data_IF_960908334482
#
_entry.id   IF_960908334482
#
_cell.length_a   1.000
_cell.length_b   1.000
_cell.length_c   1.000
_cell.angle_alpha   90.00
_cell.angle_beta   90.00
_cell.angle_gamma   90.00
#
_symmetry.space_group_name_H-M   'P 1'
#
loop_
_entity.id
_entity.type
_entity.pdbx_description
1 polymer ?
#
# COMPACT_ATOMS: atom_id res chain seq x y z
N UNK A 1 41.30 30.14 14.39
CA UNK A 1 40.41 29.13 13.84
C UNK A 1 40.20 28.07 14.64
N UNK A 2 39.19 27.91 15.45
CA UNK A 2 39.00 27.07 16.46
C UNK A 2 37.97 25.86 15.50
N UNK A 3 38.41 24.82 14.70
CA UNK A 3 37.99 24.08 14.11
C UNK A 3 36.80 23.47 15.21
N UNK A 4 35.24 23.69 15.06
CA UNK A 4 34.25 23.30 16.02
C UNK A 4 34.18 21.61 15.64
N UNK A 5 33.86 20.84 16.41
CA UNK A 5 34.55 19.35 15.61
C UNK A 5 32.79 19.17 14.97
N UNK A 6 32.63 18.16 14.03
CA UNK A 6 31.40 17.54 12.91
C UNK A 6 30.65 17.01 14.37
N UNK A 7 29.09 17.92 14.59
CA UNK A 7 28.37 17.10 15.79
C UNK A 7 28.54 15.54 14.98
N UNK A 8 28.35 14.95 16.49
CA UNK A 8 28.75 13.12 16.18
C UNK A 8 27.18 12.92 16.06
N UNK A 9 26.85 11.82 14.75
CA UNK A 9 25.79 11.15 14.82
C UNK A 9 25.02 10.62 15.59
N UNK A 10 24.08 11.16 16.54
CA UNK A 10 23.41 10.34 17.50
C UNK A 10 22.78 9.43 17.01
N UNK A 11 23.78 8.09 17.82
CA UNK A 11 22.69 6.88 16.87
C UNK A 11 21.66 6.44 18.13
N UNK A 12 20.62 6.39 17.57
CA UNK A 12 19.10 6.59 18.36
C UNK A 12 19.07 5.14 19.00
N UNK A 13 18.87 4.80 20.19
CA UNK A 13 18.72 3.65 20.74
C UNK A 13 17.22 2.39 20.17
N UNK A 14 17.46 1.21 20.39
CA UNK A 14 16.77 0.25 19.55
C UNK A 14 15.24 0.74 19.99
N UNK A 15 15.11 1.34 21.36
CA UNK A 15 13.77 1.50 21.95
C UNK A 15 13.17 3.04 21.73
N UNK A 16 13.93 3.90 21.06
CA UNK A 16 13.78 4.85 20.07
C UNK A 16 13.12 4.35 18.98
N UNK A 17 14.44 3.83 17.91
CA UNK A 17 13.88 3.60 16.84
C UNK A 17 12.36 2.62 16.56
N UNK A 18 12.23 2.00 17.83
CA UNK A 18 10.49 1.38 17.95
C UNK A 18 9.89 1.98 17.98
N UNK A 19 9.51 2.88 18.85
CA UNK A 19 9.09 4.04 18.85
C UNK A 19 8.60 4.74 17.64
N UNK A 20 9.48 5.20 16.80
CA UNK A 20 9.18 5.63 15.80
C UNK A 20 8.36 5.12 14.50
N UNK A 21 8.86 3.63 14.54
CA UNK A 21 8.10 2.79 13.88
C UNK A 21 6.79 2.94 14.15
N UNK A 22 6.44 2.96 15.48
CA UNK A 22 4.73 2.54 16.13
C UNK A 22 4.41 3.47 15.95
N UNK A 23 5.25 5.17 15.99
CA UNK A 23 4.37 6.62 15.79
C UNK A 23 4.21 6.56 14.17
N UNK A 24 4.78 6.16 13.46
CA UNK A 24 4.54 6.41 11.75
C UNK A 24 3.52 5.54 11.44
N UNK A 25 3.43 4.07 12.01
CA UNK A 25 2.26 2.71 11.64
C UNK A 25 0.95 3.92 12.55
N UNK A 26 1.47 4.52 13.77
CA UNK A 26 0.04 5.10 14.02
C UNK A 26 -0.45 6.11 13.52
N UNK A 27 0.12 6.82 13.26
CA UNK A 27 -0.12 8.06 12.37
C UNK A 27 -0.87 7.93 11.00
N UNK A 28 -0.16 7.10 10.25
CA UNK A 28 -0.72 6.12 9.05
C UNK A 28 -2.52 5.49 9.18
N UNK A 29 -2.43 4.87 10.31
CA UNK A 29 -3.73 4.62 10.69
C UNK A 29 -4.49 5.56 11.09
N UNK A 30 -4.30 6.37 11.93
CA UNK A 30 -5.08 7.56 12.73
C UNK A 30 -5.72 7.80 11.16
N UNK A 31 -4.75 8.66 10.27
CA UNK A 31 -5.27 9.23 8.80
C UNK A 31 -6.37 8.68 8.37
N UNK A 32 -5.40 7.47 7.83
CA UNK A 32 -6.65 6.76 6.83
C UNK A 32 -7.38 5.77 7.36
N UNK A 33 -7.26 5.20 8.34
CA UNK A 33 -8.49 4.32 9.02
C UNK A 33 -10.09 4.34 8.66
N UNK A 34 -9.93 5.32 8.87
CA UNK A 34 -11.17 5.86 8.20
C UNK A 34 -12.10 5.45 6.83
N UNK A 35 -11.22 5.05 6.21
CA UNK A 35 -11.65 4.42 5.14
C UNK A 35 -12.11 3.24 5.00
N UNK A 36 -11.40 2.57 5.80
CA UNK A 36 -11.90 0.79 5.52
C UNK A 36 -13.96 0.82 5.40
N UNK A 37 -14.51 1.86 6.08
CA UNK A 37 -16.14 2.04 6.01
C UNK A 37 -16.48 3.24 5.00
N UNK A 38 -15.49 3.29 4.12
CA UNK A 38 -15.72 3.83 2.75
C UNK A 38 -16.27 3.14 1.69
N UNK A 39 -17.10 3.17 0.86
CA UNK A 39 -17.16 2.48 -0.46
C UNK A 39 -16.70 3.05 -0.97
N UNK A 40 -16.70 2.28 -2.32
CA UNK A 40 -15.80 2.44 -3.74
C UNK A 40 -16.89 3.74 -4.48
N UNK A 41 -15.86 4.65 -5.07
CA UNK A 41 -16.05 5.72 -5.70
C UNK A 41 -16.39 5.46 -7.11
N UNK A 42 -17.66 6.30 -7.87
CA UNK A 42 -17.27 6.63 -9.11
C UNK A 42 -16.39 7.50 -9.73
N UNK A 43 -15.25 7.14 -9.53
CA UNK A 43 -14.50 7.80 -10.70
C UNK A 43 -13.51 7.03 -11.49
N UNK A 44 -12.41 5.93 -10.86
CA UNK A 44 -11.92 4.80 -11.31
C UNK A 44 -12.35 3.66 -10.76
N UNK A 45 -12.88 2.76 -9.42
CA UNK A 45 -12.92 1.58 -9.43
C UNK A 45 -13.41 0.42 -10.12
N UNK A 46 -14.61 1.08 -10.99
CA UNK A 46 -15.12 0.82 -11.86
C UNK A 46 -14.41 0.39 -13.09
N UNK A 47 -13.73 0.79 -13.57
CA UNK A 47 -12.18 0.61 -14.23
C UNK A 47 -11.82 -0.84 -13.79
N UNK A 48 -11.21 -0.55 -12.99
CA UNK A 48 -10.25 -0.89 -11.83
C UNK A 48 -10.62 -2.64 -11.07
N UNK A 49 -11.66 -2.41 -10.48
CA UNK A 49 -11.62 -3.27 -9.67
C UNK A 49 -13.26 -4.06 -10.10
N UNK A 50 -14.32 -3.20 -9.73
CA UNK A 50 -15.86 -4.30 -10.07
C UNK A 50 -16.86 -3.99 -11.65
N UNK A 51 -16.10 -3.25 -12.31
CA UNK A 51 -16.91 -3.60 -13.56
C UNK A 51 -15.49 -4.22 -14.73
N UNK A 52 -14.61 -5.15 -14.26
CA UNK A 52 -13.57 -5.92 -15.31
C UNK A 52 -13.97 -7.30 -14.12
N UNK A 53 -14.35 -8.12 -15.15
CA UNK A 53 -14.86 -9.68 -14.89
C UNK A 53 -13.79 -10.40 -14.52
N UNK A 54 -12.41 -10.12 -15.29
CA UNK A 54 -11.27 -11.07 -15.18
C UNK A 54 -10.80 -10.50 -13.87
N UNK A 55 -10.72 -8.97 -13.17
CA UNK A 55 -10.58 -8.94 -11.74
C UNK A 55 -11.70 -9.48 -10.40
N UNK A 56 -12.67 -9.08 -10.63
CA UNK A 56 -13.90 -9.34 -9.65
C UNK A 56 -13.61 -11.35 -9.75
N UNK A 57 -13.58 -11.81 -10.55
CA UNK A 57 -13.37 -13.35 -10.05
C UNK A 57 -12.07 -13.56 -9.48
N UNK A 58 -11.24 -13.21 -9.31
CA UNK A 58 -10.04 -13.09 -8.52
C UNK A 58 -8.88 -13.64 -8.89
N UNK A 59 -7.86 -14.39 -8.21
CA UNK A 59 -6.73 -14.81 -8.67
C UNK A 59 -7.09 -15.93 -10.02
N UNK A 60 -6.78 -15.86 -11.14
CA UNK A 60 -7.12 -17.07 -12.21
C UNK A 60 -5.75 -16.98 -13.14
N UNK A 61 -4.85 -18.44 -13.72
CA UNK A 61 -4.06 -18.25 -14.37
C UNK A 61 -4.17 -17.00 -15.78
N UNK A 62 -5.32 -17.41 -16.22
CA UNK A 62 -5.01 -16.31 -16.74
C UNK A 62 -5.65 -14.65 -17.32
N UNK A 63 -6.25 -14.86 -15.81
CA UNK A 63 -5.83 -13.39 -15.36
C UNK A 63 -4.36 -12.85 -15.30
N UNK A 64 -3.75 -13.25 -14.23
CA UNK A 64 -2.39 -13.04 -14.15
C UNK A 64 -1.70 -13.24 -15.26
N UNK A 65 -1.52 -14.07 -16.38
CA UNK A 65 -0.79 -13.90 -17.64
C UNK A 65 -1.66 -12.62 -18.29
N UNK A 66 -2.61 -11.91 -18.48
CA UNK A 66 -3.32 -11.12 -18.90
C UNK A 66 -2.62 -9.52 -18.12
N UNK A 67 -2.72 -9.49 -16.64
CA UNK A 67 -1.81 -8.59 -16.23
C UNK A 67 -0.60 -8.07 -16.54
N UNK A 68 -0.17 -9.00 -17.28
CA UNK A 68 1.54 -9.08 -17.70
C UNK A 68 1.90 -8.69 -18.89
N UNK A 69 0.54 -9.09 -19.75
CA UNK A 69 0.62 -9.03 -21.22
C UNK A 69 -0.37 -7.52 -21.91
N UNK A 70 -1.18 -7.15 -21.55
CA UNK A 70 -2.46 -6.14 -21.59
C UNK A 70 -2.29 -4.97 -20.34
N UNK A 71 -2.23 -3.69 -21.03
CA UNK A 71 -3.09 -2.89 -20.09
C UNK A 71 -4.30 -3.04 -19.50
N UNK A 72 -4.68 -2.53 -18.38
CA UNK A 72 -6.00 -2.37 -17.85
C UNK A 72 -6.41 -0.97 -16.93
N UNK A 73 -7.09 -0.85 -17.79
CA UNK A 73 -7.85 0.44 -17.09
C UNK A 73 -7.08 1.62 -18.21
N UNK A 74 -6.82 1.55 -19.08
CA UNK A 74 -5.33 2.76 -20.03
C UNK A 74 -4.36 2.36 -19.37
N UNK A 75 -3.93 1.89 -18.36
CA UNK A 75 -2.61 1.77 -18.05
C UNK A 75 -1.98 0.59 -18.14
N UNK A 76 -0.72 0.30 -17.73
CA UNK A 76 0.04 -1.06 -17.74
C UNK A 76 0.99 -0.99 -16.12
N UNK A 77 -0.22 -2.22 -15.37
CA UNK A 77 0.63 -2.04 -13.67
C UNK A 77 0.14 -3.37 -13.51
N UNK A 78 0.72 -4.66 -13.77
CA UNK A 78 0.75 -5.76 -13.62
C UNK A 78 0.44 -6.67 -11.96
N UNK A 79 1.37 -5.89 -11.14
CA UNK A 79 1.56 -6.11 -9.51
C UNK A 79 0.18 -5.43 -8.90
N UNK A 80 -0.43 -4.53 -8.96
CA UNK A 80 -1.83 -3.51 -8.88
C UNK A 80 -3.00 -4.26 -9.38
N UNK A 81 -2.87 -5.04 -10.96
CA UNK A 81 -3.93 -5.79 -11.26
C UNK A 81 -3.82 -7.33 -10.49
N UNK A 82 -2.46 -7.55 -9.91
CA UNK A 82 -2.75 -8.80 -8.79
C UNK A 82 -3.13 -8.74 -7.86
N UNK A 83 -2.87 -7.46 -7.20
CA UNK A 83 -3.38 -6.89 -5.95
C UNK A 83 -4.82 -6.57 -5.93
N UNK A 84 -5.48 -6.20 -6.89
CA UNK A 84 -7.20 -6.40 -6.93
C UNK A 84 -7.62 -7.77 -7.40
N UNK A 85 -7.21 -8.63 -8.34
CA UNK A 85 -7.17 -9.97 -8.12
C UNK A 85 -7.31 -10.65 -6.74
N UNK A 86 -6.26 -10.13 -5.90
CA UNK A 86 -5.96 -11.14 -4.66
C UNK A 86 -7.22 -10.24 -3.96
N UNK A 87 -7.26 -8.73 -3.65
CA UNK A 87 -8.12 -8.65 -2.49
C UNK A 87 -9.46 -8.54 -3.01
N UNK A 88 -10.32 -9.05 -4.49
CA UNK A 88 -11.56 -9.71 -4.68
C UNK A 88 -11.65 -11.14 -4.54
N UNK A 89 -10.91 -11.48 -4.54
CA UNK A 89 -10.64 -13.49 -3.84
C UNK A 89 -10.75 -13.48 -2.36
N UNK A 90 -10.00 -12.45 -1.75
CA UNK A 90 -10.37 -12.43 -0.16
C UNK A 90 -11.18 -12.02 0.39
N UNK A 91 -11.73 -10.82 -0.69
CA UNK A 91 -12.78 -9.95 0.71
C UNK A 91 -14.05 -9.69 -0.74
N UNK A 92 -14.32 -10.44 -1.35
CA UNK A 92 -15.21 -9.92 -2.71
C UNK A 92 -15.11 -8.59 -2.67
N UNK A 93 -16.22 -7.89 -3.19
CA UNK A 93 -16.52 -6.61 -4.13
C UNK A 93 -16.48 -5.79 -2.74
N UNK A 94 -16.44 -5.89 -1.20
CA UNK A 94 -15.94 -5.42 -0.25
C UNK A 94 -15.10 -4.21 -0.53
N UNK A 95 -15.33 -3.01 -0.42
CA UNK A 95 -14.12 -1.79 -0.74
C UNK A 95 -14.27 -1.65 0.65
N UNK A 96 -14.08 -1.90 1.76
CA UNK A 96 -13.37 -1.88 2.93
C UNK A 96 -12.33 -2.68 3.17
N UNK A 97 -12.19 -4.14 2.22
CA UNK A 97 -11.10 -5.12 2.56
C UNK A 97 -10.10 -4.19 1.48
N UNK A 98 -10.21 -4.03 0.79
CA UNK A 98 -9.66 -3.39 -0.66
C UNK A 98 -8.69 -2.30 0.09
N UNK A 99 -9.28 -1.46 1.02
CA UNK A 99 -9.12 -0.25 1.66
C UNK A 99 -7.96 -0.85 2.63
N UNK A 100 -8.28 -2.09 3.18
CA UNK A 100 -7.53 -2.05 4.37
C UNK A 100 -6.05 -2.66 3.49
N UNK A 101 -5.94 -3.39 2.43
CA UNK A 101 -4.79 -3.74 1.49
C UNK A 101 -3.94 -2.44 1.22
N UNK A 102 -4.71 -1.44 1.27
CA UNK A 102 -4.14 0.01 0.38
C UNK A 102 -3.26 0.69 2.16
N UNK A 103 -4.21 0.53 3.02
CA UNK A 103 -3.46 1.03 4.57
C UNK A 103 -2.86 -0.09 4.68
N UNK A 104 -2.28 -0.91 4.86
CA UNK A 104 -1.51 -1.87 5.01
C UNK A 104 -0.02 -1.79 4.00
N UNK A 105 -0.12 -1.80 2.97
CA UNK A 105 0.66 -1.82 1.81
C UNK A 105 1.43 -0.34 2.11
N UNK A 106 0.81 0.78 2.31
CA UNK A 106 0.85 2.49 2.45
C UNK A 106 2.37 2.00 4.12
N UNK A 107 1.69 1.66 4.92
CA UNK A 107 2.32 1.68 6.06
C UNK A 107 3.68 0.95 6.03
N UNK A 108 3.68 -0.03 5.10
CA UNK A 108 4.82 -0.96 5.04
C UNK A 108 5.46 -0.12 4.13
N UNK A 109 5.57 0.93 2.96
CA UNK A 109 6.62 1.57 2.39
C UNK A 109 6.54 2.93 3.16
N UNK A 110 5.65 3.33 4.07
CA UNK A 110 6.63 4.34 5.26
C UNK A 110 7.59 4.00 6.02
N UNK A 111 7.48 2.42 6.87
CA UNK A 111 8.25 2.21 7.33
C UNK A 111 9.73 1.42 6.98
N UNK A 112 9.53 1.13 5.57
CA UNK A 112 10.93 1.34 4.59
C UNK A 112 11.10 2.09 4.40
N UNK A 113 10.85 3.35 4.19
CA UNK A 113 11.49 4.63 3.67
C UNK A 113 12.04 5.12 5.30
N UNK A 114 11.52 5.08 5.86
CA UNK A 114 12.22 5.51 7.13
C UNK A 114 13.14 4.30 7.41
N UNK A 115 13.25 3.05 7.30
CA UNK A 115 14.45 2.27 7.33
C UNK A 115 16.11 3.17 6.15
N UNK A 116 15.24 2.96 5.27
CA UNK A 116 16.20 3.19 4.06
C UNK A 116 16.72 4.78 4.30
N UNK A 117 16.07 5.92 4.70
CA UNK A 117 16.65 6.81 4.83
C UNK A 117 17.40 7.45 6.17
N UNK A 118 16.96 6.45 7.35
CA UNK A 118 17.83 6.47 8.65
C UNK A 118 19.13 5.77 8.56
N UNK A 119 19.84 4.97 7.23
CA UNK A 119 20.63 4.31 7.60
C UNK A 119 21.83 5.46 7.93
#
# INVERSE_FOLDING_TARGET
MVNSPPAARRLTSRGETIFIYLLLAGITWSVFGRTLGYGFVNFDDDLYVYNTPDIARGLTINGVLAAFTHPHARNWHPLTTISHMLDCQLYGLNAGGHHFTNILLHTIAVLLLFRVLWQ
#
